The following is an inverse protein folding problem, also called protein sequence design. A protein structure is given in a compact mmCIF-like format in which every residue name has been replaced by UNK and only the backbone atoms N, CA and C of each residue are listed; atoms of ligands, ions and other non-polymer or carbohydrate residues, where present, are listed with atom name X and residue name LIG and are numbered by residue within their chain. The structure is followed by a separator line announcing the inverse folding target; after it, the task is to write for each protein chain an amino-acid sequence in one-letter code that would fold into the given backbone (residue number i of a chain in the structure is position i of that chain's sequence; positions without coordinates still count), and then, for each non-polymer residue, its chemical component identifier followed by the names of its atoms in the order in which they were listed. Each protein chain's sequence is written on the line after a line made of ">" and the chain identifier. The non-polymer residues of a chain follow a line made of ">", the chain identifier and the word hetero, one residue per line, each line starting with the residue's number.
data_IF_133033026717
#
_entry.id   IF_133033026717
#
_cell.length_a   1.000
_cell.length_b   1.000
_cell.length_c   1.000
_cell.angle_alpha   90.00
_cell.angle_beta   90.00
_cell.angle_gamma   90.00
#
_symmetry.space_group_name_H-M   'P 1'
#
loop_
_entity.id
_entity.type
_entity.pdbx_description
1 polymer ?
#
# COMPACT_ATOMS: atom_id res chain seq x y z
N UNK A 1 5.13 7.97 23.95
CA UNK A 1 5.34 6.03 24.41
C UNK A 1 5.33 5.59 22.89
N UNK A 2 6.50 5.12 22.28
CA UNK A 2 6.41 4.10 21.75
C UNK A 2 6.76 2.49 21.73
N UNK A 3 5.56 1.73 21.49
CA UNK A 3 5.67 0.05 21.67
C UNK A 3 5.66 -0.51 20.01
N UNK A 4 6.58 -1.36 20.09
CA UNK A 4 6.73 -1.98 18.73
C UNK A 4 6.64 -3.55 18.75
N UNK A 5 5.85 -4.04 17.98
CA UNK A 5 5.36 -5.55 17.81
C UNK A 5 6.22 -6.16 16.79
N UNK A 6 6.59 -7.57 17.00
CA UNK A 6 7.17 -8.12 15.83
C UNK A 6 6.53 -9.38 15.71
N UNK A 7 5.24 -9.40 16.08
CA UNK A 7 4.24 -10.74 15.97
C UNK A 7 3.97 -11.84 14.76
N UNK A 8 4.17 -12.64 14.26
CA UNK A 8 3.50 -13.55 13.28
C UNK A 8 1.98 -13.67 12.56
N UNK A 9 0.95 -13.48 13.79
CA UNK A 9 -0.14 -13.61 13.96
C UNK A 9 -0.56 -11.74 14.25
N UNK A 10 -1.73 -11.91 14.04
CA UNK A 10 -2.44 -10.46 14.40
C UNK A 10 -2.06 -9.74 15.76
N UNK A 11 -1.72 -8.66 16.18
CA UNK A 11 -1.74 -8.18 17.28
C UNK A 11 -2.83 -8.44 18.23
N UNK A 12 -2.72 -9.26 19.82
CA UNK A 12 -4.04 -9.41 20.09
C UNK A 12 -4.88 -7.88 20.96
N UNK A 13 -6.04 -7.38 20.73
CA UNK A 13 -6.67 -6.79 21.69
C UNK A 13 -6.02 -6.58 23.06
N UNK A 14 -5.64 -7.12 23.75
CA UNK A 14 -4.98 -7.36 24.82
C UNK A 14 -3.91 -7.07 25.39
N UNK A 15 -2.76 -6.58 24.11
CA UNK A 15 -1.50 -5.95 24.09
C UNK A 15 -1.79 -4.45 23.48
N UNK A 16 -2.34 -4.38 23.13
CA UNK A 16 -2.85 -2.91 22.53
C UNK A 16 -3.69 -2.20 24.05
N UNK A 17 -4.74 -3.04 24.30
CA UNK A 17 -5.58 -2.31 25.78
C UNK A 17 -4.32 -1.88 27.44
N UNK A 18 -3.12 -2.80 26.74
CA UNK A 18 -2.04 -2.84 28.14
C UNK A 18 -1.26 -1.30 27.35
N UNK A 19 -0.69 -1.51 25.99
CA UNK A 19 -0.54 0.21 25.91
C UNK A 19 -1.48 0.96 26.49
N UNK A 20 -2.48 1.54 26.18
CA UNK A 20 -3.29 2.25 26.61
C UNK A 20 -3.37 2.74 27.63
N UNK A 21 -3.61 1.86 28.74
CA UNK A 21 -3.59 1.71 29.99
C UNK A 21 -2.29 2.30 30.38
N UNK A 22 -0.96 1.83 29.99
CA UNK A 22 0.41 2.24 30.51
C UNK A 22 0.53 3.51 30.12
N UNK A 23 -0.10 3.99 28.43
CA UNK A 23 -0.35 5.61 28.54
C UNK A 23 -1.01 6.42 29.46
N UNK A 24 -2.15 5.94 30.19
CA UNK A 24 -3.15 6.44 30.43
C UNK A 24 -2.57 6.76 32.60
N UNK A 25 -1.59 5.80 32.54
CA UNK A 25 -1.29 5.53 33.96
C UNK A 25 0.16 6.28 34.19
N UNK A 26 0.91 6.62 33.00
CA UNK A 26 1.72 7.50 33.11
C UNK A 26 1.50 8.75 32.91
N UNK A 27 1.54 9.70 34.22
CA UNK A 27 0.88 11.32 33.58
C UNK A 27 2.29 11.89 33.02
N UNK A 28 3.52 11.88 32.62
CA UNK A 28 4.64 11.91 31.66
C UNK A 28 4.65 12.07 30.25
N UNK A 29 3.85 10.93 30.02
CA UNK A 29 3.34 10.81 28.58
C UNK A 29 2.09 11.29 28.49
N UNK A 30 2.74 12.28 27.05
CA UNK A 30 1.18 12.72 26.14
C UNK A 30 0.46 11.95 25.43
N UNK A 31 1.36 10.76 24.86
CA UNK A 31 0.37 10.03 23.88
C UNK A 31 1.65 9.03 23.44
N UNK A 32 0.77 7.92 22.70
CA UNK A 32 1.59 6.74 22.48
C UNK A 32 1.15 6.38 20.77
N UNK A 33 2.13 5.45 20.09
CA UNK A 33 2.28 5.22 19.31
C UNK A 33 2.87 3.47 19.30
N UNK A 34 1.53 2.90 18.58
CA UNK A 34 1.68 0.91 18.49
C UNK A 34 2.14 0.73 17.32
N UNK A 35 3.31 0.10 16.90
CA UNK A 35 3.89 -0.34 15.65
C UNK A 35 4.18 -1.80 15.93
N UNK A 36 3.16 -2.73 14.61
CA UNK A 36 2.95 -3.29 14.20
C UNK A 36 4.24 -3.81 13.01
N UNK A 37 4.95 -4.71 13.17
CA UNK A 37 6.18 -5.00 11.94
C UNK A 37 5.93 -5.73 10.87
N UNK A 38 4.92 -6.84 11.26
CA UNK A 38 4.79 -8.11 10.47
C UNK A 38 3.63 -8.76 9.86
N UNK A 39 2.82 -7.89 10.99
CA UNK A 39 1.37 -8.56 11.10
C UNK A 39 0.16 -6.85 11.26
N UNK A 40 -1.27 -7.53 11.19
CA UNK A 40 -1.96 -6.45 11.28
C UNK A 40 -2.06 -6.31 13.11
N UNK A 41 -2.76 -5.28 13.15
CA UNK A 41 -3.31 -5.20 14.77
C UNK A 41 -4.65 -5.13 14.81
N UNK A 42 -5.37 -6.28 15.72
CA UNK A 42 -6.95 -6.74 15.82
C UNK A 42 -7.95 -5.71 15.43
N UNK A 43 -8.70 -5.25 14.71
CA UNK A 43 -9.66 -4.33 14.51
C UNK A 43 -9.40 -2.86 14.37
N UNK A 44 -8.14 -2.57 13.71
CA UNK A 44 -7.36 -1.36 13.20
C UNK A 44 -7.05 -1.34 12.10
N UNK A 45 -7.05 -0.37 11.49
CA UNK A 45 -6.45 0.33 10.12
C UNK A 45 -5.14 -0.18 10.04
N UNK A 46 -4.48 0.20 8.49
CA UNK A 46 -2.87 -0.08 8.49
C UNK A 46 -2.43 0.99 9.79
N UNK A 47 -3.11 2.57 9.39
CA UNK A 47 -3.00 3.75 10.04
C UNK A 47 -4.19 4.08 10.67
N UNK A 48 -4.09 4.63 11.64
CA UNK A 48 -5.00 4.52 12.51
C UNK A 48 -5.01 5.59 13.57
N UNK A 49 -5.56 7.01 14.03
CA UNK A 49 -5.61 7.23 15.50
C UNK A 49 -6.86 7.70 16.34
N UNK A 50 -6.59 7.14 17.62
CA UNK A 50 -7.83 7.23 18.66
C UNK A 50 -7.18 7.75 19.51
N UNK A 51 -7.91 7.90 20.66
CA UNK A 51 -7.69 8.55 22.09
C UNK A 51 -8.08 7.64 23.59
N UNK A 52 -6.70 7.60 24.32
CA UNK A 52 -7.18 6.90 25.29
C UNK A 52 -8.55 7.55 26.03
N UNK A 53 -8.89 6.65 27.06
CA UNK A 53 -10.06 7.08 28.25
C UNK A 53 -9.86 8.47 29.02
N UNK A 54 -8.28 9.15 28.91
CA UNK A 54 -7.79 10.32 29.28
C UNK A 54 -7.40 11.71 28.24
N UNK A 55 -8.26 11.37 26.94
CA UNK A 55 -8.42 11.73 26.07
C UNK A 55 -6.64 11.89 25.37
N UNK A 56 -5.64 11.30 25.86
CA UNK A 56 -4.14 11.21 25.02
C UNK A 56 -4.23 10.54 23.87
N UNK A 57 -3.72 10.76 23.00
CA UNK A 57 -3.81 10.09 21.22
C UNK A 57 -2.91 9.29 21.40
N UNK A 58 -3.40 8.44 20.60
CA UNK A 58 -2.67 7.09 20.50
C UNK A 58 -2.18 6.81 18.79
N UNK A 59 -1.52 6.28 17.95
CA UNK A 59 -1.46 5.98 16.10
C UNK A 59 -1.65 4.31 16.27
N UNK A 60 -1.63 4.14 15.56
CA UNK A 60 -2.29 2.51 14.89
C UNK A 60 -0.96 2.27 14.01
N UNK A 61 -0.05 1.93 13.77
CA UNK A 61 0.58 1.75 12.41
C UNK A 61 1.02 0.11 12.27
N UNK A 62 0.44 -0.30 11.39
CA UNK A 62 0.71 -1.58 10.83
C UNK A 62 1.61 -1.44 9.49
N UNK A 63 2.88 -2.26 9.74
CA UNK A 63 4.41 -1.70 8.51
C UNK A 63 3.84 -3.20 7.61
N UNK A 64 3.04 -3.85 7.79
CA UNK A 64 2.83 -5.41 7.23
C UNK A 64 2.89 -4.77 5.47
N UNK A 65 4.00 -5.77 4.51
CA UNK A 65 3.76 -5.38 3.02
C UNK A 65 4.30 -4.25 3.02
N UNK A 66 4.90 -3.47 4.05
CA UNK A 66 5.51 -1.77 3.40
C UNK A 66 6.74 -1.98 3.00
N UNK A 67 7.29 -1.09 2.31
CA UNK A 67 9.28 -1.15 2.07
C UNK A 67 9.50 -0.62 3.12
N UNK A 68 10.94 -0.52 2.90
CA UNK A 68 11.95 0.75 3.52
C UNK A 68 11.07 1.97 4.01
N UNK A 69 11.40 2.51 3.19
CA UNK A 69 11.07 3.72 2.33
C UNK A 69 9.47 4.45 3.12
N UNK A 70 8.63 3.32 2.78
CA UNK A 70 7.20 3.50 3.46
C UNK A 70 7.05 3.83 4.63
N UNK A 71 7.52 2.28 5.24
CA UNK A 71 7.42 2.50 6.86
C UNK A 71 8.00 3.74 7.42
N UNK A 72 9.42 4.37 7.01
CA UNK A 72 9.77 5.17 7.27
C UNK A 72 8.53 6.52 7.25
N UNK A 73 8.47 6.71 6.06
CA UNK A 73 7.03 7.88 6.35
C UNK A 73 6.24 7.38 6.98
N UNK A 74 5.46 6.67 7.15
CA UNK A 74 4.41 6.09 7.97
C UNK A 74 4.84 6.60 9.52
N UNK A 75 6.15 6.28 10.06
CA UNK A 75 6.59 6.85 11.24
C UNK A 75 6.76 7.87 11.23
N UNK A 76 7.89 8.70 10.48
CA UNK A 76 7.72 10.16 10.48
C UNK A 76 6.11 10.85 10.34
N UNK A 77 5.38 10.26 9.51
CA UNK A 77 3.88 10.93 9.97
C UNK A 77 2.96 11.14 10.93
N UNK A 78 3.38 9.71 11.95
CA UNK A 78 2.76 9.63 13.31
C UNK A 78 3.52 9.96 14.37
N UNK A 79 4.74 10.24 14.37
CA UNK A 79 5.69 11.55 15.44
C UNK A 79 5.17 12.84 15.27
N UNK A 80 4.93 13.83 13.70
CA UNK A 80 5.01 14.56 13.40
C UNK A 80 3.25 14.84 14.18
N UNK A 81 2.71 14.25 14.07
CA UNK A 81 0.41 14.18 13.96
C UNK A 81 0.95 14.47 15.66
N UNK A 82 1.83 13.43 16.36
CA UNK A 82 1.68 13.27 17.69
C UNK A 82 2.35 14.35 18.39
N UNK A 83 3.46 14.80 17.93
CA UNK A 83 3.89 16.02 18.36
C UNK A 83 3.29 17.68 17.94
N UNK A 84 2.34 17.57 17.03
CA UNK A 84 1.67 18.43 16.77
C UNK A 84 0.38 18.80 17.66
N UNK A 85 -0.06 17.83 18.11
CA UNK A 85 -1.02 17.55 18.82
C UNK A 85 -0.46 17.46 20.89
N UNK A 86 0.62 17.06 20.85
CA UNK A 86 1.17 17.48 21.95
C UNK A 86 2.08 19.01 22.65
N UNK A 87 2.19 19.55 21.67
CA UNK A 87 2.63 21.32 21.49
C UNK A 87 1.45 21.82 21.73
N UNK A 88 0.12 21.64 21.07
CA UNK A 88 -0.99 22.60 21.39
C UNK A 88 -1.73 22.25 22.96
N UNK A 89 -1.86 23.90 23.84
CA UNK A 89 -1.25 24.01 25.13
C UNK A 89 -3.19 23.86 25.04
N UNK A 90 -3.65 24.54 24.50
CA UNK A 90 -5.31 24.70 24.35
C UNK A 90 -5.84 23.25 24.33
N UNK A 91 -6.88 22.80 25.52
CA UNK A 91 -7.50 21.42 25.59
C UNK A 91 -8.87 20.71 24.27
N UNK A 92 -9.15 22.57 23.99
CA UNK A 92 -10.72 22.60 23.18
C UNK A 92 -9.75 22.62 21.47
N UNK A 93 -8.41 23.12 21.12
CA UNK A 93 -7.95 23.31 19.94
C UNK A 93 -7.27 22.15 19.66
N UNK A 94 -6.66 21.38 21.24
CA UNK A 94 -6.41 19.70 20.67
C UNK A 94 -7.36 19.03 20.38
N UNK A 95 -8.30 18.61 21.11
CA UNK A 95 -9.09 17.57 20.46
C UNK A 95 -9.46 18.25 19.41
N UNK A 96 -10.06 19.27 18.75
CA UNK A 96 -10.66 19.76 17.55
C UNK A 96 -9.34 19.42 16.13
N UNK A 97 -8.44 19.84 17.07
CA UNK A 97 -7.39 19.27 15.69
C UNK A 97 -7.11 17.53 15.76
N UNK A 98 -7.33 16.79 16.76
CA UNK A 98 -7.03 15.33 16.94
C UNK A 98 -8.78 14.85 16.32
N UNK A 99 -9.68 15.24 16.07
CA UNK A 99 -11.19 15.08 15.31
C UNK A 99 -10.52 15.17 13.92
N UNK A 100 -10.48 16.58 13.64
CA UNK A 100 -9.96 16.84 12.08
C UNK A 100 -8.76 15.79 11.57
N UNK A 101 -7.99 15.14 12.31
CA UNK A 101 -7.08 14.42 11.62
C UNK A 101 -7.46 13.14 11.93
N UNK A 102 -8.30 12.32 12.33
CA UNK A 102 -8.92 11.18 12.70
C UNK A 102 -9.61 11.52 11.32
N UNK A 103 -10.71 12.39 11.10
CA UNK A 103 -11.54 12.25 10.03
C UNK A 103 -11.00 12.29 8.44
N UNK A 104 -9.71 13.23 8.37
CA UNK A 104 -8.73 13.15 7.02
C UNK A 104 -8.49 11.37 6.98
N UNK A 105 -7.89 10.45 7.66
CA UNK A 105 -7.11 9.26 8.26
C UNK A 105 -8.27 8.37 7.70
N UNK A 106 -9.66 8.15 8.46
CA UNK A 106 -10.82 7.92 8.06
C UNK A 106 -10.80 7.44 6.69
N UNK A 107 -11.18 8.96 5.92
CA UNK A 107 -11.51 9.33 4.66
C UNK A 107 -10.44 8.83 3.84
N UNK A 108 -8.95 9.04 3.88
CA UNK A 108 -7.42 7.95 3.07
C UNK A 108 -7.85 6.86 2.92
N UNK A 109 -7.87 6.02 4.48
CA UNK A 109 -8.76 4.43 4.80
C UNK A 109 -9.69 3.97 3.93
N UNK A 110 -10.85 5.01 3.61
CA UNK A 110 -11.72 4.55 2.80
C UNK A 110 -11.35 4.20 1.28
N UNK A 111 -11.04 5.67 1.01
CA UNK A 111 -10.28 5.24 -0.43
C UNK A 111 -9.16 4.03 -0.90
N UNK A 112 -8.26 4.29 0.16
CA UNK A 112 -7.43 3.08 0.04
C UNK A 112 -8.38 1.35 -0.16
N UNK A 113 -8.98 1.34 0.37
CA UNK A 113 -9.81 0.54 0.49
C UNK A 113 -10.69 0.18 -0.85
N UNK A 114 -11.16 1.28 -1.41
CA UNK A 114 -11.94 1.28 -2.71
C UNK A 114 -10.89 1.25 -3.72
N UNK A 115 -9.51 1.46 -3.85
CA UNK A 115 -8.35 1.26 -4.55
C UNK A 115 -8.28 -0.13 -4.78
N UNK A 116 -8.08 -0.92 -3.55
CA UNK A 116 -7.52 -2.13 -3.55
C UNK A 116 -8.54 -2.82 -4.18
N UNK A 117 -10.27 -2.45 -4.12
CA UNK A 117 -11.19 -3.24 -4.74
C UNK A 117 -10.99 -3.18 -5.79
N UNK A 118 -10.78 -2.46 -6.56
CA UNK A 118 -10.67 -1.81 -8.20
C UNK A 118 -9.48 -2.32 -8.42
N UNK A 119 -8.27 -2.81 -7.75
CA UNK A 119 -7.00 -3.54 -8.07
C UNK A 119 -7.49 -5.11 -8.26
N UNK A 120 -8.23 -5.70 -7.18
CA UNK A 120 -8.75 -6.59 -7.07
C UNK A 120 -9.82 -7.37 -8.02
N UNK A 121 -10.40 -6.56 -8.39
CA UNK A 121 -11.34 -6.64 -9.85
C UNK A 121 -10.49 -6.59 -11.34
N UNK A 122 -9.85 -6.02 -11.33
CA UNK A 122 -9.17 -5.97 -12.10
C UNK A 122 -7.91 -6.74 -12.41
N UNK A 123 -7.71 -7.49 -11.63
CA UNK A 123 -6.53 -8.70 -11.87
C UNK A 123 -7.45 -10.05 -12.07
N UNK A 124 -8.58 -10.36 -11.34
CA UNK A 124 -9.60 -11.10 -11.67
C UNK A 124 -10.18 -11.28 -13.60
N UNK A 125 -10.19 -9.36 -14.03
CA UNK A 125 -10.39 -9.69 -15.45
C UNK A 125 -8.94 -10.25 -15.92
N UNK A 126 -8.11 -10.17 -15.67
CA UNK A 126 -7.02 -10.31 -16.33
C UNK A 126 -6.77 -12.03 -16.12
N UNK A 127 -7.17 -12.99 -15.04
CA UNK A 127 -7.22 -13.76 -15.06
C UNK A 127 -7.88 -14.51 -16.19
N UNK A 128 -9.13 -14.13 -16.00
CA UNK A 128 -10.10 -15.02 -16.79
C UNK A 128 -9.53 -14.09 -18.73
N UNK A 129 -8.95 -13.57 -18.80
CA UNK A 129 -8.54 -13.15 -19.88
C UNK A 129 -6.56 -14.12 -20.24
N UNK A 130 -6.23 -14.60 -19.38
CA UNK A 130 -5.56 -15.46 -19.40
C UNK A 130 -5.97 -16.67 -19.77
N UNK A 131 -7.01 -17.30 -18.91
CA UNK A 131 -7.69 -18.55 -19.25
C UNK A 131 -8.13 -18.19 -20.71
N UNK A 132 -9.05 -17.91 -21.49
CA UNK A 132 -10.02 -17.57 -22.67
C UNK A 132 -8.29 -17.43 -23.40
N UNK A 133 -7.66 -17.03 -23.20
CA UNK A 133 -5.96 -17.08 -24.00
C UNK A 133 -5.73 -18.57 -24.41
N UNK A 134 -5.42 -19.22 -23.10
CA UNK A 134 -4.43 -20.31 -23.35
C UNK A 134 -5.96 -21.47 -23.78
N UNK A 135 -7.21 -21.07 -24.14
CA UNK A 135 -7.87 -21.85 -23.83
C UNK A 135 -8.51 -21.99 -25.57
N UNK A 136 -8.22 -20.62 -26.10
CA UNK A 136 -7.72 -20.28 -27.33
C UNK A 136 -6.66 -21.34 -28.36
N UNK A 137 -5.58 -21.26 -27.66
CA UNK A 137 -4.50 -21.77 -28.02
C UNK A 137 -4.59 -23.51 -28.10
N UNK A 138 -5.25 -23.95 -26.86
CA UNK A 138 -5.89 -24.78 -27.15
C UNK A 138 -6.49 -25.94 -28.05
N UNK A 139 -7.37 -24.65 -28.49
CA UNK A 139 -8.76 -25.02 -29.64
C UNK A 139 -7.52 -24.89 -31.18
N UNK A 140 -6.77 -24.09 -31.21
CA UNK A 140 -5.48 -23.96 -32.60
C UNK A 140 -5.13 -25.10 -32.45
N UNK A 141 -4.76 -25.32 -31.42
CA UNK A 141 -3.57 -26.49 -31.70
C UNK A 141 -4.45 -28.05 -31.93
N UNK A 142 -5.83 -27.95 -31.54
CA UNK A 142 -6.77 -29.03 -31.88
C UNK A 142 -7.14 -29.14 -33.27
N UNK A 143 -7.18 -27.90 -33.83
CA UNK A 143 -7.55 -27.92 -35.44
C UNK A 143 -6.09 -27.77 -36.39
N UNK A 144 -5.04 -27.98 -36.03
CA UNK A 144 -3.77 -28.36 -36.95
C UNK A 144 -3.86 -30.02 -36.90
N UNK A 145 -3.77 -30.30 -35.71
CA UNK A 145 -3.77 -31.84 -35.78
C UNK A 145 -4.92 -32.97 -36.58
N UNK A 146 -6.38 -32.05 -36.36
CA UNK A 146 -7.09 -32.42 -37.33
C UNK A 146 -7.13 -32.09 -38.73
N UNK A 147 -5.57 -32.09 -39.19
CA UNK A 147 -5.54 -31.92 -40.59
C UNK A 147 -5.87 -30.94 -41.33
N UNK A 148 -6.41 -29.69 -40.89
CA UNK A 148 -6.72 -28.59 -41.75
C UNK A 148 -5.83 -27.64 -42.02
N UNK A 149 -5.26 -27.50 -42.96
CA UNK A 149 -3.97 -26.36 -43.23
C UNK A 149 -4.43 -24.88 -42.80
N UNK A 150 -4.72 -24.74 -41.86
CA UNK A 150 -5.11 -23.22 -41.44
C UNK A 150 -3.45 -21.96 -42.34
N UNK A 151 -4.24 -21.65 -43.39
CA UNK A 151 -3.25 -20.66 -44.03
C UNK A 151 -2.99 -19.62 -43.07
N UNK A 152 -2.40 -19.46 -42.22
CA UNK A 152 -2.02 -17.99 -40.99
C UNK A 152 -1.50 -17.01 -42.11
N UNK A 153 -2.17 -16.09 -42.14
CA UNK A 153 -1.51 -14.93 -42.93
C UNK A 153 -0.12 -14.56 -42.39
N UNK A 154 0.98 -15.02 -43.04
CA UNK A 154 2.80 -14.53 -43.12
C UNK A 154 2.60 -12.60 -42.69
N UNK A 155 2.46 -12.35 -41.62
CA UNK A 155 2.80 -10.97 -41.12
C UNK A 155 3.69 -10.35 -42.61
N UNK A 156 3.70 -9.30 -43.66
CA UNK A 156 4.25 -8.86 -44.47
C UNK A 156 6.27 -8.41 -43.46
N UNK A 157 7.20 -9.35 -44.22
CA UNK A 157 8.61 -9.30 -43.79
C UNK A 157 8.82 -8.03 -44.03
N UNK A 158 9.18 -6.75 -43.08
CA UNK A 158 9.56 -5.46 -43.23
C UNK A 158 10.75 -5.53 -44.55
N UNK A 159 10.91 -5.30 -45.86
CA UNK A 159 12.14 -5.11 -46.12
C UNK A 159 12.77 -4.12 -45.58
N UNK A 160 14.12 -4.86 -44.67
CA UNK A 160 15.35 -3.52 -44.27
C UNK A 160 15.31 -3.14 -45.66
N UNK A 161 15.10 -1.70 -45.48
CA UNK A 161 15.71 -0.95 -46.54
C UNK A 161 17.54 -0.92 -46.31
N UNK A 162 18.37 -1.03 -46.97
CA UNK A 162 19.63 -0.91 -47.00
C UNK A 162 19.87 0.33 -47.43
N UNK A 163 19.97 1.65 -46.82
CA UNK A 163 20.71 2.68 -47.44
C UNK A 163 20.88 3.64 -46.31
N UNK A 164 22.21 3.49 -45.72
CA UNK A 164 22.91 4.51 -45.24
C UNK A 164 24.63 3.49 -44.88
N UNK A 165 25.03 3.67 -46.68
CA UNK A 165 26.36 3.75 -46.52
C UNK A 165 27.16 4.45 -47.79
N UNK A 166 27.27 5.61 -47.69
CA UNK A 166 28.05 6.44 -48.42
C UNK A 166 27.55 7.74 -47.82
N UNK A 167 28.76 8.63 -47.09
CA UNK A 167 28.69 9.65 -46.90
C UNK A 167 29.71 10.12 -45.82
N UNK A 168 31.14 9.64 -45.75
CA UNK A 168 31.95 10.02 -45.13
C UNK A 168 33.62 10.19 -45.90
N UNK A 169 33.92 10.43 -46.96
CA UNK A 169 34.98 10.84 -47.27
C UNK A 169 34.86 11.88 -48.48
N UNK A 170 35.12 13.29 -47.76
CA UNK A 170 35.79 14.28 -48.41
C UNK A 170 35.50 15.70 -47.16
N UNK A 171 36.63 15.89 -46.48
CA UNK A 171 36.84 17.15 -46.04
C UNK A 171 38.31 16.68 -45.22
N UNK A 172 39.36 16.83 -45.89
CA UNK A 172 40.45 17.28 -45.15
C UNK A 172 41.37 17.46 -46.41
N UNK A 173 41.22 18.62 -47.21
CA UNK A 173 42.56 19.63 -47.67
C UNK A 173 41.98 21.22 -47.07
#
# INVERSE_FOLDING_TARGET
>A
MLDSKNFKTPIPKKDREKLVRDIDEDSTVSGGILVSLNSIISTKNHFEIDKTEKKKPIIFICLKDMDFQESGRCLAAALRILTAISTTHDEEEKDDLLKKIQNQVRELNLRIREITNIITAQNKQIDTLVSLKENLKKNLFMLQEDGEEVDIPQKPKKRRSNKVRQVSEEIHQ
#
